data_IF_621661817336
#
_entry.id   IF_621661817336
#
_cell.length_a   1.000
_cell.length_b   1.000
_cell.length_c   1.000
_cell.angle_alpha   90.00
_cell.angle_beta   90.00
_cell.angle_gamma   90.00
#
_symmetry.space_group_name_H-M   'P 1'
#
loop_
_entity.id
_entity.type
_entity.pdbx_description
1 polymer ?
#
# COMPACT_ATOMS: atom_id res chain seq x y z
N UNK A 1 0.98 -21.43 -24.27
CA UNK A 1 1.08 -20.34 -24.47
C UNK A 1 0.11 -20.05 -23.71
N UNK A 2 0.31 -19.61 -22.44
CA UNK A 2 -0.41 -18.92 -21.70
C UNK A 2 -0.10 -17.34 -21.29
N UNK A 3 -1.69 -16.90 -21.70
CA UNK A 3 -1.81 -15.57 -21.53
C UNK A 3 -2.21 -15.25 -19.95
N UNK A 4 -0.91 -14.33 -19.52
CA UNK A 4 -0.92 -13.74 -17.60
C UNK A 4 -2.60 -12.86 -18.04
N UNK A 5 -3.38 -12.71 -17.69
CA UNK A 5 -4.54 -11.96 -17.38
C UNK A 5 -4.13 -10.82 -16.13
N UNK A 6 -3.36 -9.77 -16.83
CA UNK A 6 -3.01 -8.63 -15.67
C UNK A 6 -4.13 -8.18 -14.84
N UNK A 7 -4.43 -8.54 -13.89
CA UNK A 7 -5.63 -7.78 -13.14
C UNK A 7 -6.10 -6.40 -12.68
N UNK A 8 -5.90 -5.69 -13.61
CA UNK A 8 -5.92 -4.11 -13.42
C UNK A 8 -6.95 -3.54 -12.93
N UNK A 9 -7.37 -3.56 -11.03
CA UNK A 9 -8.23 -3.39 -10.26
C UNK A 9 -8.22 -2.76 -8.90
N UNK A 10 -6.75 -2.74 -8.33
CA UNK A 10 -6.60 -2.17 -7.11
C UNK A 10 -6.90 -0.82 -6.99
N UNK A 11 -6.51 -0.25 -7.87
CA UNK A 11 -6.66 1.40 -7.57
C UNK A 11 -8.04 2.59 -6.96
N UNK A 12 -9.39 1.78 -7.19
CA UNK A 12 -10.74 2.67 -7.41
C UNK A 12 -10.29 2.49 -6.07
N UNK A 13 -10.05 1.68 -4.96
CA UNK A 13 -10.90 1.60 -3.54
C UNK A 13 -10.02 2.40 -2.09
N UNK A 14 -8.91 2.49 -2.31
CA UNK A 14 -7.79 3.14 -1.62
C UNK A 14 -8.25 4.46 -1.14
N UNK A 15 -8.33 5.30 -2.13
CA UNK A 15 -8.86 6.91 -2.50
C UNK A 15 -10.25 7.03 -2.06
N UNK A 16 -11.12 6.56 -2.25
CA UNK A 16 -12.37 6.90 -1.52
C UNK A 16 -12.97 6.52 -0.43
N UNK A 17 -11.75 5.93 0.34
CA UNK A 17 -12.09 5.91 1.79
C UNK A 17 -11.78 6.84 2.95
N UNK A 18 -9.95 7.68 2.13
CA UNK A 18 -9.40 8.78 2.70
C UNK A 18 -10.62 9.57 3.32
N UNK A 19 -11.29 10.19 2.23
CA UNK A 19 -12.52 11.17 2.81
C UNK A 19 -13.96 11.06 3.69
N UNK A 20 -14.13 9.94 3.91
CA UNK A 20 -15.09 9.04 4.57
C UNK A 20 -15.54 9.25 6.35
N UNK A 21 -14.26 8.95 7.24
CA UNK A 21 -14.41 8.90 8.56
C UNK A 21 -14.04 9.92 9.12
N UNK A 22 -14.93 11.13 8.72
CA UNK A 22 -14.66 12.37 9.99
C UNK A 22 -16.80 12.24 9.84
N UNK A 23 -17.27 11.36 10.74
CA UNK A 23 -18.88 11.76 11.38
C UNK A 23 -18.76 11.10 12.61
N UNK A 24 -18.45 12.20 13.56
CA UNK A 24 -18.37 11.91 15.18
C UNK A 24 -20.28 12.28 15.22
N UNK A 25 -20.14 11.14 15.74
CA UNK A 25 -21.82 11.53 16.32
C UNK A 25 -21.73 12.48 17.75
N UNK A 26 -22.36 13.71 17.25
CA UNK A 26 -23.20 14.63 18.09
C UNK A 26 -24.61 14.59 17.84
N UNK A 27 -25.93 14.61 18.85
CA UNK A 27 -27.17 14.97 18.83
C UNK A 27 -27.14 16.31 18.97
N UNK A 28 -27.81 16.93 18.06
CA UNK A 28 -28.10 18.26 18.87
C UNK A 28 -28.52 19.39 17.80
N UNK A 29 -29.67 20.11 17.46
CA UNK A 29 -29.97 20.94 16.59
C UNK A 29 -30.01 22.29 16.57
N UNK A 30 -30.30 22.56 15.37
CA UNK A 30 -29.53 23.67 14.76
C UNK A 30 -29.58 25.26 15.03
N UNK A 31 -28.76 26.02 15.09
CA UNK A 31 -29.21 27.81 14.64
C UNK A 31 -27.68 28.18 13.86
N UNK A 32 -28.32 28.92 12.94
CA UNK A 32 -27.18 30.14 12.05
C UNK A 32 -26.17 30.34 12.68
N UNK A 33 -25.04 30.39 11.81
CA UNK A 33 -24.73 31.55 11.39
C UNK A 33 -23.31 31.39 10.38
N UNK A 34 -23.18 31.99 9.21
CA UNK A 34 -22.18 32.63 8.05
C UNK A 34 -20.72 33.47 8.90
N UNK A 35 -19.33 32.96 9.51
CA UNK A 35 -18.67 33.37 9.59
C UNK A 35 -17.60 32.62 8.51
N UNK A 36 -16.64 34.00 7.52
CA UNK A 36 -15.48 33.46 6.92
C UNK A 36 -14.65 34.38 8.03
N UNK A 37 -13.17 33.61 7.85
CA UNK A 37 -12.67 34.18 8.65
C UNK A 37 -10.95 34.17 7.57
N UNK A 38 -11.04 35.09 6.94
CA UNK A 38 -9.77 35.01 6.40
C UNK A 38 -9.10 36.54 7.26
N UNK A 39 -8.64 36.51 7.94
CA UNK A 39 -7.53 37.22 8.17
C UNK A 39 -6.72 36.82 9.75
N UNK A 40 -5.66 37.52 9.99
CA UNK A 40 -4.96 37.73 11.24
C UNK A 40 -3.33 36.35 10.65
N UNK A 41 -2.62 36.51 10.12
CA UNK A 41 -1.45 37.61 10.77
C UNK A 41 -0.41 37.93 9.61
N UNK A 42 -1.07 39.54 9.38
CA UNK A 42 0.41 40.38 9.30
C UNK A 42 1.39 41.24 10.19
N UNK A 43 2.42 40.92 9.74
CA UNK A 43 4.21 41.74 10.56
C UNK A 43 4.39 41.46 11.83
N UNK A 44 5.44 41.80 11.91
CA UNK A 44 6.32 42.08 11.00
C UNK A 44 8.18 41.91 12.05
N UNK A 45 8.74 41.65 11.09
CA UNK A 45 10.77 42.26 11.01
C UNK A 45 11.23 41.52 12.33
N UNK A 46 12.14 41.01 11.69
CA UNK A 46 13.54 41.66 11.84
C UNK A 46 15.10 40.78 11.00
N UNK A 47 15.85 41.35 10.41
CA UNK A 47 16.81 41.49 9.74
C UNK A 47 18.25 41.43 10.70
N UNK A 48 19.10 40.56 10.56
CA UNK A 48 20.24 41.05 10.58
C UNK A 48 21.28 39.86 9.39
N UNK A 49 22.25 40.96 8.54
CA UNK A 49 22.93 40.28 7.49
C UNK A 49 24.62 39.60 8.55
N UNK A 50 25.06 38.96 7.77
CA UNK A 50 26.82 38.42 7.57
C UNK A 50 27.52 38.02 8.56
N UNK A 51 28.50 37.36 8.17
CA UNK A 51 29.65 37.17 7.14
C UNK A 51 30.13 36.03 7.58
N UNK A 52 30.69 35.79 6.10
CA UNK A 52 31.87 34.39 5.23
C UNK A 52 32.71 34.32 6.35
N UNK A 53 33.43 32.80 6.52
CA UNK A 53 34.82 32.35 7.42
C UNK A 53 35.12 31.68 6.73
N UNK A 54 36.47 31.24 5.68
CA UNK A 54 37.15 30.48 5.36
C UNK A 54 38.09 30.10 6.34
N UNK A 55 38.24 28.60 6.29
CA UNK A 55 39.48 28.20 6.29
C UNK A 55 39.66 26.35 5.95
N UNK A 56 40.60 26.52 5.36
CA UNK A 56 41.33 24.88 5.04
C UNK A 56 41.85 24.34 5.70
N UNK A 57 41.87 22.76 5.75
CA UNK A 57 42.39 22.13 6.25
C UNK A 57 42.14 20.44 6.53
N UNK A 58 42.82 19.70 5.30
CA UNK A 58 43.26 18.40 5.58
C UNK A 58 42.65 17.30 5.00
N UNK A 59 43.05 16.56 4.05
CA UNK A 59 42.85 14.81 3.94
C UNK A 59 42.99 14.26 5.10
N UNK A 60 42.16 13.52 5.27
CA UNK A 60 42.35 12.36 5.74
C UNK A 60 41.66 10.79 4.98
N UNK A 61 42.00 10.22 4.37
CA UNK A 61 41.59 9.34 3.94
C UNK A 61 41.69 7.44 4.26
N UNK A 62 40.62 7.55 5.02
CA UNK A 62 39.89 6.37 5.56
C UNK A 62 38.55 5.71 5.11
N UNK A 63 38.25 4.94 4.06
CA UNK A 63 37.30 4.39 3.35
C UNK A 63 37.61 3.17 4.88
N UNK A 64 36.55 2.56 5.34
CA UNK A 64 36.64 1.36 5.76
C UNK A 64 35.66 0.65 4.90
N UNK A 65 36.20 -1.07 4.55
CA UNK A 65 35.63 -1.69 3.43
C UNK A 65 33.97 -1.60 3.20
N UNK A 66 33.21 -1.10 2.07
CA UNK A 66 32.44 -1.96 1.88
C UNK A 66 31.65 -3.02 1.25
N UNK A 67 31.85 -3.69 2.13
CA UNK A 67 31.55 -5.34 1.81
C UNK A 67 30.24 -5.11 1.08
N UNK A 68 30.13 -5.09 -0.08
CA UNK A 68 29.43 -5.51 -1.37
C UNK A 68 28.67 -6.52 -1.25
N UNK A 69 27.62 -6.45 -1.00
CA UNK A 69 26.48 -7.81 -0.28
C UNK A 69 26.26 -8.20 -2.14
N UNK A 70 26.43 -9.59 -2.57
CA UNK A 70 26.61 -10.04 -3.76
C UNK A 70 25.27 -10.86 -3.82
N UNK A 71 24.00 -10.26 -4.37
CA UNK A 71 23.25 -10.88 -4.09
C UNK A 71 23.28 -12.44 -4.48
N UNK A 72 23.40 -13.97 -3.63
CA UNK A 72 23.29 -15.23 -3.93
C UNK A 72 22.34 -15.35 -4.98
N UNK A 73 22.24 -16.24 -6.38
CA UNK A 73 21.29 -16.08 -7.29
C UNK A 73 20.45 -17.15 -6.23
N UNK A 74 18.87 -17.19 -6.54
CA UNK A 74 17.81 -17.16 -5.87
C UNK A 74 17.21 -18.26 -6.68
N UNK A 75 17.74 -19.73 -6.64
CA UNK A 75 16.94 -20.72 -6.54
C UNK A 75 15.69 -20.50 -7.59
N UNK A 76 15.57 -21.32 -8.86
CA UNK A 76 14.60 -21.08 -9.67
C UNK A 76 13.20 -21.64 -9.41
N UNK A 77 13.12 -21.96 -7.70
CA UNK A 77 11.79 -22.98 -7.34
C UNK A 77 11.50 -22.09 -5.75
N UNK A 78 11.90 -21.69 -5.57
CA UNK A 78 12.09 -20.42 -3.74
C UNK A 78 10.84 -19.59 -4.15
N UNK A 79 10.17 -20.00 -3.80
CA UNK A 79 8.75 -18.95 -3.20
C UNK A 79 9.47 -17.98 -2.48
N UNK A 80 9.43 -16.92 -2.17
CA UNK A 80 9.11 -15.88 -1.11
C UNK A 80 8.35 -16.25 -0.16
N UNK A 81 9.01 -17.02 0.95
CA UNK A 81 7.94 -17.23 2.06
C UNK A 81 8.02 -15.97 3.35
N UNK A 82 6.82 -15.54 3.59
CA UNK A 82 6.23 -14.17 3.98
C UNK A 82 5.68 -14.78 5.77
N UNK A 83 5.24 -14.69 6.48
CA UNK A 83 4.90 -14.81 8.22
C UNK A 83 4.17 -13.66 8.05
N UNK A 84 3.20 -13.81 8.21
CA UNK A 84 2.17 -12.59 8.60
C UNK A 84 2.89 -11.36 9.87
N UNK A 85 3.89 -12.05 10.50
CA UNK A 85 4.00 -10.99 11.51
C UNK A 85 5.36 -10.29 11.32
N UNK A 86 5.92 -10.73 10.17
CA UNK A 86 6.88 -10.20 8.67
C UNK A 86 6.29 -8.40 8.36
N UNK A 87 4.96 -8.75 8.19
CA UNK A 87 4.39 -7.14 7.61
C UNK A 87 4.69 -6.05 8.07
N UNK A 88 5.43 -6.11 9.43
CA UNK A 88 5.49 -4.82 10.29
C UNK A 88 7.09 -5.18 10.58
N UNK A 89 7.56 -3.53 10.87
CA UNK A 89 9.02 -3.48 10.67
C UNK A 89 9.07 -3.18 12.40
N UNK A 90 10.46 -2.68 12.60
CA UNK A 90 11.02 -2.50 14.32
C UNK A 90 10.23 -0.87 15.08
N UNK A 91 9.89 -0.26 13.42
CA UNK A 91 9.64 1.37 14.21
C UNK A 91 7.63 0.99 14.05
N UNK A 92 7.02 -0.06 14.23
CA UNK A 92 5.89 -0.24 13.98
C UNK A 92 5.01 -0.24 12.71
N UNK A 93 6.16 0.23 11.58
CA UNK A 93 5.33 0.64 10.21
C UNK A 93 4.95 -0.45 9.46
N UNK A 94 3.75 -0.54 9.05
CA UNK A 94 3.60 -1.75 8.24
C UNK A 94 3.91 -1.89 7.02
N UNK A 95 4.83 -2.83 6.39
CA UNK A 95 5.45 -3.38 5.37
C UNK A 95 5.93 -4.63 5.27
N UNK A 96 5.85 -5.22 3.59
CA UNK A 96 6.63 -6.50 3.15
C UNK A 96 8.03 -6.26 3.33
N UNK A 97 8.82 -6.96 3.64
CA UNK A 97 10.16 -6.89 3.99
C UNK A 97 10.84 -7.09 2.46
N UNK A 98 11.85 -5.60 2.84
CA UNK A 98 12.58 -6.21 1.90
C UNK A 98 12.48 -4.45 1.04
N UNK A 99 10.96 -4.08 1.28
CA UNK A 99 10.97 -2.41 0.53
C UNK A 99 10.96 -1.26 1.28
N UNK A 100 10.63 -0.18 1.57
CA UNK A 100 11.26 0.93 2.24
C UNK A 100 10.29 1.62 1.37
N UNK A 101 9.38 2.83 2.23
CA UNK A 101 8.53 3.78 1.62
C UNK A 101 9.58 5.01 0.96
N UNK A 102 8.85 5.37 0.18
CA UNK A 102 9.83 6.69 -1.10
C UNK A 102 10.74 6.29 -1.58
N UNK A 103 11.17 4.74 -1.77
CA UNK A 103 12.09 4.43 -2.71
C UNK A 103 11.66 4.83 -4.11
N UNK A 104 12.73 4.95 -4.61
CA UNK A 104 12.64 5.22 -6.07
C UNK A 104 12.33 4.34 -6.58
N UNK A 105 11.16 4.34 -7.84
CA UNK A 105 11.21 3.42 -8.85
C UNK A 105 12.62 1.95 -9.70
N UNK A 106 12.91 3.32 -9.96
CA UNK A 106 14.67 2.88 -11.11
C UNK A 106 15.70 2.40 -9.67
N UNK A 107 15.36 2.39 -8.83
CA UNK A 107 16.73 1.89 -7.69
C UNK A 107 15.97 0.82 -7.59
N UNK A 108 14.35 0.45 -7.33
CA UNK A 108 13.57 -1.14 -7.10
C UNK A 108 13.70 -1.40 -8.51
N UNK A 109 13.69 -1.12 -9.37
CA UNK A 109 13.81 -1.72 -10.67
C UNK A 109 15.51 -2.30 -10.60
N UNK A 110 16.38 -1.10 -10.13
CA UNK A 110 17.83 -2.33 -10.35
C UNK A 110 18.54 -3.28 -9.50
N UNK A 111 17.75 -2.66 -8.03
CA UNK A 111 17.96 -3.88 -7.14
C UNK A 111 17.21 -5.36 -7.08
N UNK A 112 15.71 -5.17 -7.71
CA UNK A 112 15.10 -6.59 -7.55
C UNK A 112 14.91 -6.85 -9.35
N UNK A 113 15.46 -6.56 -10.12
CA UNK A 113 15.07 -6.74 -11.48
C UNK A 113 13.99 -6.51 -12.20
N UNK A 114 12.75 -5.67 -11.53
CA UNK A 114 11.61 -5.50 -11.78
C UNK A 114 11.14 -4.72 -13.13
N UNK A 115 10.77 -5.86 -14.57
CA UNK A 115 10.36 -5.45 -15.58
C UNK A 115 9.28 -4.30 -15.84
N UNK A 116 9.87 -3.22 -15.64
CA UNK A 116 9.45 -2.05 -15.90
C UNK A 116 8.48 -1.99 -17.44
N UNK A 117 8.45 -2.81 -18.39
CA UNK A 117 7.94 -3.17 -19.22
C UNK A 117 6.48 -3.66 -19.41
N UNK A 118 6.19 -4.14 -17.92
CA UNK A 118 4.69 -4.82 -17.76
C UNK A 118 4.14 -3.98 -16.40
N UNK A 119 4.81 -2.73 -16.19
CA UNK A 119 3.46 -1.63 -15.81
C UNK A 119 2.22 -1.20 -15.94
N UNK A 120 1.27 -0.92 -15.29
CA UNK A 120 0.33 -0.96 -15.53
C UNK A 120 -0.45 0.54 -14.68
N UNK A 121 -0.26 1.79 -15.68
CA UNK A 121 -0.82 3.05 -15.01
C UNK A 121 -2.13 3.08 -14.93
N UNK A 122 -2.19 3.30 -13.26
CA UNK A 122 -3.32 3.63 -12.83
C UNK A 122 -4.18 5.29 -12.70
N UNK A 123 -5.16 5.31 -12.16
CA UNK A 123 -6.00 6.50 -12.69
C UNK A 123 -5.09 7.59 -11.69
N UNK A 124 -4.75 8.89 -12.40
CA UNK A 124 -4.00 9.78 -11.97
C UNK A 124 -5.20 10.74 -10.84
N UNK A 125 -4.77 10.22 -9.40
CA UNK A 125 -5.80 10.76 -7.97
C UNK A 125 -5.18 11.81 -7.45
N UNK A 126 -5.60 13.02 -7.47
CA UNK A 126 -5.08 14.24 -6.40
C UNK A 126 -3.71 15.03 -7.41
N UNK A 127 -3.83 14.74 -8.02
CA UNK A 127 -2.79 15.09 -9.68
C UNK A 127 -1.54 14.08 -9.50
N UNK A 128 -1.38 13.20 -8.72
CA UNK A 128 -0.53 12.01 -8.39
C UNK A 128 -0.41 11.09 -9.07
N UNK A 129 0.88 10.28 -9.86
CA UNK A 129 0.66 9.52 -10.79
C UNK A 129 0.73 8.13 -10.49
N UNK A 130 0.12 6.74 -10.26
CA UNK A 130 0.23 5.82 -9.90
C UNK A 130 0.63 4.64 -10.71
N UNK A 131 1.29 3.90 -10.45
CA UNK A 131 2.00 2.90 -11.34
C UNK A 131 1.77 1.47 -10.36
N UNK A 132 1.36 0.56 -11.01
CA UNK A 132 1.77 -1.20 -10.44
C UNK A 132 2.59 -1.89 -11.53
N UNK A 133 3.20 -2.90 -10.89
CA UNK A 133 4.10 -3.82 -11.33
C UNK A 133 3.92 -4.76 -10.25
N UNK A 134 3.63 -6.27 -11.31
CA UNK A 134 3.73 -7.80 -10.63
C UNK A 134 5.50 -7.77 -10.56
N UNK A 135 5.54 -8.14 -9.48
CA UNK A 135 7.04 -8.63 -9.17
C UNK A 135 7.11 -10.02 -9.09
N UNK A 136 6.45 -10.54 -8.75
CA UNK A 136 6.27 -11.93 -8.68
C UNK A 136 5.35 -13.06 -7.65
N UNK A 137 5.29 -13.75 -6.97
CA UNK A 137 4.70 -14.78 -5.95
C UNK A 137 5.47 -14.85 -4.74
N UNK A 138 4.73 -14.52 -3.40
CA UNK A 138 5.09 -15.12 -2.43
C UNK A 138 3.93 -15.82 -1.84
N UNK A 139 4.40 -16.55 -0.86
CA UNK A 139 3.53 -17.79 0.12
C UNK A 139 3.29 -17.53 1.09
N UNK A 140 2.06 -17.16 1.87
CA UNK A 140 1.44 -16.65 2.59
C UNK A 140 0.56 -17.73 3.34
N UNK A 141 0.74 -18.20 4.94
CA UNK A 141 -0.38 -19.19 5.20
C UNK A 141 -0.54 -20.66 4.16
N UNK A 142 1.02 -21.07 3.58
CA UNK A 142 0.67 -22.29 2.71
C UNK A 142 -0.04 -22.06 0.88
N UNK A 143 -0.70 -20.68 0.78
CA UNK A 143 -1.07 -20.40 -0.28
C UNK A 143 -0.14 -19.44 -0.95
N UNK A 144 -0.22 -19.22 -2.29
CA UNK A 144 0.90 -18.42 -3.07
C UNK A 144 0.02 -17.17 -3.51
N UNK A 145 0.25 -16.27 -3.12
CA UNK A 145 -0.13 -15.06 -3.74
C UNK A 145 0.80 -13.95 -4.69
N UNK A 146 0.10 -13.75 -5.71
CA UNK A 146 0.74 -12.60 -6.44
C UNK A 146 1.16 -11.14 -5.67
N UNK A 147 2.67 -10.87 -5.88
CA UNK A 147 2.74 -9.65 -5.12
C UNK A 147 2.88 -8.59 -6.65
N UNK A 148 1.92 -7.44 -6.12
CA UNK A 148 1.78 -6.13 -6.69
C UNK A 148 2.54 -4.86 -6.16
N UNK A 149 3.40 -4.39 -6.67
CA UNK A 149 4.25 -2.73 -6.22
C UNK A 149 2.97 -1.97 -6.35
N UNK A 150 3.27 -0.97 -5.86
CA UNK A 150 2.20 0.38 -6.26
C UNK A 150 3.54 1.80 -6.09
N UNK A 151 3.26 2.55 -6.81
CA UNK A 151 4.45 3.65 -6.85
C UNK A 151 3.41 4.61 -7.45
N UNK A 152 3.67 5.92 -6.61
CA UNK A 152 2.90 7.20 -6.51
C UNK A 152 4.28 8.23 -7.04
N UNK A 153 3.88 8.83 -7.66
CA UNK A 153 5.08 9.79 -8.53
C UNK A 153 5.96 8.86 -8.67
N UNK A 154 6.35 7.84 -9.24
CA UNK A 154 7.57 6.98 -9.19
C UNK A 154 8.17 6.60 -8.24
N UNK A 155 7.18 6.73 -6.59
CA UNK A 155 8.15 6.37 -5.18
C UNK A 155 7.03 5.41 -4.92
N UNK A 156 7.85 4.47 -4.24
CA UNK A 156 7.27 3.14 -3.78
C UNK A 156 6.01 3.96 -2.43
N UNK A 157 5.10 3.33 -2.31
CA UNK A 157 3.87 3.47 -1.80
C UNK A 157 3.01 2.52 -0.83
N UNK A 158 3.25 1.14 -1.14
CA UNK A 158 2.70 0.13 -0.81
C UNK A 158 2.71 -1.38 -1.89
N UNK A 159 2.42 -2.13 -1.47
CA UNK A 159 2.25 -3.63 -1.98
C UNK A 159 0.72 -4.42 -1.80
N UNK A 160 0.44 -5.19 -3.20
CA UNK A 160 -1.21 -5.67 -2.55
C UNK A 160 -0.30 -6.89 -2.81
N UNK A 161 -0.94 -8.38 -2.05
CA UNK A 161 -0.84 -9.45 -2.44
C UNK A 161 -2.08 -10.12 -2.49
N UNK A 162 -1.94 -10.55 -3.69
CA UNK A 162 -3.81 -11.11 -4.07
C UNK A 162 -3.74 -12.30 -4.63
N UNK A 163 -5.09 -13.26 -4.07
CA UNK A 163 -5.21 -14.41 -4.77
C UNK A 163 -6.52 -14.66 -5.09
N UNK A 164 -6.70 -14.85 -6.12
CA UNK A 164 -7.87 -15.35 -7.11
C UNK A 164 -7.99 -16.88 -7.47
N UNK A 165 -9.43 -17.32 -7.02
CA UNK A 165 -9.58 -18.59 -6.79
C UNK A 165 -9.86 -18.94 -8.45
N UNK A 166 -9.43 -20.18 -8.63
CA UNK A 166 -9.45 -20.90 -9.81
C UNK A 166 -11.80 -20.90 -10.18
N UNK A 167 -12.09 -21.17 -11.06
CA UNK A 167 -12.85 -21.07 -11.39
C UNK A 167 -14.18 -22.41 -10.42
N UNK A 168 -14.89 -21.89 -9.55
CA UNK A 168 -15.54 -22.84 -9.17
C UNK A 168 -15.25 -23.01 -7.94
N UNK A 169 -13.86 -22.53 -7.61
CA UNK A 169 -13.19 -22.33 -5.75
C UNK A 169 -13.77 -21.88 -5.33
N UNK A 170 -13.84 -22.22 -3.69
CA UNK A 170 -14.16 -21.52 -2.59
C UNK A 170 -13.11 -21.10 -1.73
N UNK A 171 -12.46 -20.77 -1.35
CA UNK A 171 -10.79 -20.11 -0.76
C UNK A 171 -11.86 -19.22 0.56
N UNK A 172 -12.81 -19.47 1.13
CA UNK A 172 -13.42 -18.97 2.16
C UNK A 172 -12.45 -19.36 3.34
N UNK A 173 -12.32 -20.12 3.57
CA UNK A 173 -11.98 -21.23 4.94
C UNK A 173 -10.21 -20.28 4.86
N UNK A 174 -10.02 -20.23 3.75
CA UNK A 174 -8.27 -18.69 3.58
C UNK A 174 -9.01 -17.96 4.17
N UNK A 175 -9.85 -17.00 3.21
CA UNK A 175 -9.75 -15.74 3.67
C UNK A 175 -10.01 -15.56 5.51
N UNK A 176 -10.71 -16.51 6.10
CA UNK A 176 -11.04 -16.39 7.76
C UNK A 176 -10.07 -16.43 8.40
N UNK A 177 -9.15 -17.68 7.84
CA UNK A 177 -7.59 -18.07 8.71
C UNK A 177 -6.67 -17.08 8.77
N UNK A 178 -6.62 -16.47 7.61
CA UNK A 178 -5.86 -14.70 7.49
C UNK A 178 -6.65 -13.97 8.33
N UNK A 179 -7.79 -13.39 8.25
CA UNK A 179 -8.32 -12.67 8.80
C UNK A 179 -8.12 -12.77 10.39
N UNK A 180 -8.43 -13.89 10.85
CA UNK A 180 -8.16 -14.45 12.62
C UNK A 180 -6.90 -14.22 12.66
N UNK A 181 -5.80 -14.31 11.83
CA UNK A 181 -4.54 -14.35 12.27
C UNK A 181 -3.91 -12.86 12.29
N UNK A 182 -4.46 -11.72 10.94
CA UNK A 182 -4.31 -10.68 11.00
C UNK A 182 -4.89 -9.93 12.23
N UNK A 183 -5.70 -9.91 12.41
CA UNK A 183 -6.84 -9.50 13.39
C UNK A 183 -5.79 -10.22 15.11
N UNK A 184 -5.26 -11.08 15.05
CA UNK A 184 -4.76 -11.59 16.39
C UNK A 184 -3.36 -10.84 16.62
N UNK A 185 -2.86 -10.49 15.44
CA UNK A 185 -1.66 -9.90 15.37
C UNK A 185 -1.64 -8.65 15.45
N UNK A 186 -2.33 -7.74 14.28
CA UNK A 186 -2.61 -6.10 14.63
C UNK A 186 -3.97 -5.56 14.74
N UNK A 187 -4.87 -6.06 15.45
CA UNK A 187 -6.23 -5.67 15.63
C UNK A 187 -6.97 -5.72 14.23
N UNK A 188 -7.17 -5.99 13.28
CA UNK A 188 -7.63 -5.32 12.44
C UNK A 188 -9.27 -4.70 12.11
N UNK A 189 -9.83 -5.00 13.52
CA UNK A 189 -11.30 -4.67 13.78
C UNK A 189 -12.03 -5.10 13.29
N UNK A 190 -13.39 -4.12 13.33
CA UNK A 190 -14.76 -4.71 12.87
C UNK A 190 -14.73 -4.78 11.20
N UNK A 191 -14.81 -6.29 10.84
CA UNK A 191 -15.41 -6.07 9.03
C UNK A 191 -16.70 -5.57 8.91
N UNK A 192 -16.23 -4.90 7.83
CA UNK A 192 -17.05 -3.90 6.96
C UNK A 192 -17.56 -4.79 6.25
N UNK A 193 -19.10 -4.88 5.15
CA UNK A 193 -19.48 -4.93 4.35
C UNK A 193 -20.04 -4.11 2.97
N UNK A 194 -19.89 -4.30 2.11
CA UNK A 194 -20.57 -3.59 0.82
C UNK A 194 -21.00 -4.78 0.28
N UNK A 195 -22.56 -4.52 -0.28
CA UNK A 195 -22.99 -5.23 -1.10
C UNK A 195 -23.17 -5.13 -2.62
N UNK A 196 -23.07 -5.97 -3.56
CA UNK A 196 -23.27 -6.22 -5.22
C UNK A 196 -21.99 -5.18 -5.18
N UNK A 197 -20.79 -5.49 -5.72
CA UNK A 197 -19.25 -4.78 -6.49
C UNK A 197 -19.90 -5.19 -7.67
N UNK A 198 -18.98 -4.14 -8.53
CA UNK A 198 -18.94 -3.96 -10.04
C UNK A 198 -17.93 -3.22 -9.90
N UNK A 199 -17.04 -4.74 -10.57
CA UNK A 199 -15.23 -3.80 -11.38
C UNK A 199 -15.34 -3.96 -12.76
N UNK A 200 -14.89 -2.74 -13.41
CA UNK A 200 -14.90 -2.37 -14.53
C UNK A 200 -13.14 -2.81 -14.61
N UNK A 201 -13.43 -4.19 -16.12
CA UNK A 201 -11.99 -3.87 -16.56
C UNK A 201 -11.93 -3.67 -18.19
N UNK A 202 -10.31 -3.78 -17.70
CA UNK A 202 -10.14 -3.12 -19.14
C UNK A 202 -10.00 -3.12 -20.08
N UNK A 203 -10.78 -4.54 -20.75
CA UNK A 203 -11.22 -4.83 -21.88
C UNK A 203 -12.81 -4.76 -22.20
N UNK A 204 -13.33 -3.31 -21.04
CA UNK A 204 -14.67 -2.46 -21.04
C UNK A 204 -16.25 -3.81 -20.69
N UNK A 205 -15.16 -4.54 -20.16
CA UNK A 205 -16.22 -5.85 -19.25
C UNK A 205 -16.12 -5.31 -18.08
N UNK A 206 -17.17 -6.32 -17.00
CA UNK A 206 -17.55 -5.73 -15.75
C UNK A 206 -17.62 -7.10 -15.08
N UNK A 207 -16.98 -6.91 -14.14
CA UNK A 207 -17.01 -8.52 -13.08
C UNK A 207 -17.58 -8.22 -11.95
N UNK A 208 -18.42 -9.09 -11.58
CA UNK A 208 -19.39 -8.96 -10.59
C UNK A 208 -19.57 -9.56 -9.19
N UNK A 209 -19.48 -8.79 -7.94
CA UNK A 209 -19.33 -9.77 -6.86
C UNK A 209 -20.82 -9.32 -5.88
N UNK A 210 -21.00 -10.38 -5.01
CA UNK A 210 -22.32 -10.65 -4.24
C UNK A 210 -21.86 -9.34 -3.01
N UNK A 211 -20.65 -9.39 -2.52
CA UNK A 211 -20.33 -8.65 -1.77
C UNK A 211 -18.92 -8.18 -2.00
N UNK A 212 -18.01 -7.04 -1.31
CA UNK A 212 -17.08 -7.00 -0.48
C UNK A 212 -17.32 -6.94 1.02
N UNK A 213 -16.12 -7.74 1.52
CA UNK A 213 -15.83 -7.71 2.83
C UNK A 213 -14.44 -6.98 3.29
N UNK A 214 -13.99 -6.39 4.21
CA UNK A 214 -12.83 -5.83 4.27
C UNK A 214 -12.73 -5.44 5.63
N UNK A 215 -11.44 -5.15 6.03
CA UNK A 215 -10.97 -4.64 7.55
C UNK A 215 -9.83 -3.69 7.40
N UNK A 216 -9.74 -2.86 8.35
CA UNK A 216 -8.22 -2.12 8.15
C UNK A 216 -7.53 -1.65 9.42
N UNK A 217 -6.61 -1.46 9.95
CA UNK A 217 -5.69 -0.95 10.75
C UNK A 217 -4.68 0.00 10.20
N UNK A 218 -4.41 0.92 10.68
CA UNK A 218 -4.07 2.22 10.43
C UNK A 218 -2.61 2.03 12.02
N UNK A 219 -1.33 2.47 11.95
CA UNK A 219 -0.09 3.11 13.28
C UNK A 219 0.06 4.38 12.16
N UNK A 220 -0.30 5.27 13.29
CA UNK A 220 0.37 6.49 12.78
C UNK A 220 1.33 6.94 14.07
N UNK A 221 2.39 7.06 13.53
CA UNK A 221 3.87 8.24 14.34
C UNK A 221 3.88 9.25 13.83
N UNK A 222 3.94 10.64 14.06
CA UNK A 222 4.13 11.69 13.48
C UNK A 222 3.80 12.16 12.58
N UNK A 223 4.41 12.18 11.21
CA UNK A 223 3.85 12.31 9.75
C UNK A 223 4.19 10.88 9.05
N UNK A 224 4.34 10.16 10.09
CA UNK A 224 4.29 8.98 8.92
C UNK A 224 2.91 8.11 9.34
N UNK A 225 2.23 7.59 8.33
CA UNK A 225 0.66 6.77 8.62
C UNK A 225 0.55 5.83 7.42
N UNK A 226 0.90 4.48 8.52
CA UNK A 226 1.14 3.39 7.15
C UNK A 226 -0.06 2.09 7.73
N UNK A 227 -0.69 1.47 6.81
CA UNK A 227 -2.07 0.68 7.20
C UNK A 227 -1.87 -0.78 6.10
N UNK A 228 -2.42 -1.30 7.03
CA UNK A 228 -3.41 -2.81 5.96
C UNK A 228 -4.49 -2.65 5.76
N UNK A 229 -5.01 -3.11 4.75
CA UNK A 229 -6.02 -2.98 4.26
C UNK A 229 -6.60 -4.78 3.88
N UNK A 230 -7.32 -5.47 4.70
CA UNK A 230 -7.39 -7.35 4.29
C UNK A 230 -8.95 -6.91 3.93
N UNK A 231 -9.07 -7.40 2.40
CA UNK A 231 -10.30 -7.41 1.72
C UNK A 231 -10.53 -9.13 1.28
N UNK A 232 -11.56 -9.43 0.97
CA UNK A 232 -12.15 -10.86 0.78
C UNK A 232 -13.64 -10.00 -0.43
N UNK A 233 -13.73 -10.74 -1.24
CA UNK A 233 -14.79 -10.70 -2.63
C UNK A 233 -15.41 -11.73 -2.73
N UNK A 234 -17.04 -11.84 -2.52
CA UNK A 234 -17.94 -13.17 -2.14
C UNK A 234 -18.61 -12.80 -3.82
N UNK A 235 -18.19 -14.34 -4.49
CA UNK A 235 -19.16 -14.04 -5.85
C UNK A 235 -20.01 -15.62 -5.07
N UNK A 236 -21.34 -15.94 -5.58
CA UNK A 236 -22.62 -17.17 -4.83
C UNK A 236 -22.38 -17.61 -3.43
N UNK A 237 -21.85 -16.53 -2.55
CA UNK A 237 -21.63 -17.00 -1.00
C UNK A 237 -20.18 -17.30 -1.09
N UNK A 238 -19.36 -17.76 -1.74
CA UNK A 238 -18.00 -17.77 -1.23
C UNK A 238 -17.10 -17.08 -1.77
N UNK A 239 -16.25 -16.94 -0.90
CA UNK A 239 -14.63 -15.92 -1.30
C UNK A 239 -14.17 -16.34 -2.35
N UNK A 240 -13.80 -15.60 -3.78
CA UNK A 240 -12.94 -16.16 -4.80
C UNK A 240 -12.25 -15.22 -5.19
N UNK A 241 -11.89 -14.11 -4.16
CA UNK A 241 -10.63 -13.09 -4.33
C UNK A 241 -10.14 -12.86 -2.91
N UNK A 242 -8.52 -12.99 -2.21
CA UNK A 242 -8.71 -12.15 -1.23
C UNK A 242 -7.18 -11.14 -1.51
N UNK A 243 -7.34 -9.99 -1.54
CA UNK A 243 -6.41 -8.89 -1.33
C UNK A 243 -6.35 -8.31 0.23
N UNK A 244 -4.75 -7.98 0.44
CA UNK A 244 -3.94 -7.77 1.65
C UNK A 244 -2.93 -6.44 1.13
N UNK A 245 -3.53 -5.60 0.85
CA UNK A 245 -3.04 -4.52 0.98
C UNK A 245 -1.56 -3.64 1.95
N UNK A 246 -0.78 -3.50 1.86
CA UNK A 246 0.22 -2.28 3.14
C UNK A 246 0.77 -1.25 2.43
N UNK A 247 0.25 -0.33 2.61
CA UNK A 247 0.82 0.73 2.36
C UNK A 247 0.66 1.86 3.08
N UNK A 248 1.80 3.51 2.75
CA UNK A 248 1.42 4.55 3.22
C UNK A 248 0.61 5.23 3.08
N UNK A 249 -0.35 5.93 4.15
CA UNK A 249 -0.85 6.72 3.95
C UNK A 249 -0.40 8.40 3.70
N UNK A 250 -0.82 9.21 2.72
CA UNK A 250 0.02 10.64 2.32
C UNK A 250 -1.01 11.26 2.79
N UNK A 251 -0.14 12.32 3.65
CA UNK A 251 -1.00 12.84 4.69
C UNK A 251 -1.12 14.06 3.26
N UNK A 252 -2.37 14.63 3.76
CA UNK A 252 -2.77 16.23 2.60
C UNK A 252 -2.38 17.53 3.13
#
# INVERSE_FOLDING_TARGET
MTKRVSLVCCYIFILLFITGCAVQRDNGRPEDSCISVNSLFEDEDKSIVSQADRTDGLLDSSVPGQSIFVPTPIPEDSFTTLSLEDLQNENGDFLIPGYFYDTRLDLISALYGLDTSIMEKGPQVDGDFTVTCVEGEMKLLDAIFQHELTFRDGRYSGSCLFLEAEEGEDITNLYEQLYSQLDLLYGLGEEQKIKKVVFPLDNGRERYFDSHKFSSVHEEEGERSTGILFSGYEENGAIVRIELDVYRLVDE
#
